data_IF_987859964278
#
_entry.id   IF_987859964278
#
_cell.length_a   1.000
_cell.length_b   1.000
_cell.length_c   1.000
_cell.angle_alpha   90.00
_cell.angle_beta   90.00
_cell.angle_gamma   90.00
#
_symmetry.space_group_name_H-M   'P 1'
#
loop_
_entity.id
_entity.type
_entity.pdbx_description
1 polymer ?
2 branched ?
3 non-polymer ?
4 non-polymer ?
5 water ?
#
# COMPACT_ATOMS: atom_id res chain seq x y z
N UNK A 1 -14.24 8.48 -1.38
CA UNK A 1 -13.70 7.58 -0.29
C UNK A 1 -13.86 6.18 -0.75
N UNK A 2 -13.05 5.25 -0.25
CA UNK A 2 -13.32 3.84 -0.45
C UNK A 2 -13.55 3.15 0.92
N UNK A 3 -14.19 1.99 0.89
CA UNK A 3 -14.52 1.20 2.08
C UNK A 3 -14.19 -0.30 1.99
N UNK A 4 -14.11 -0.95 3.15
CA UNK A 4 -13.95 -2.41 3.21
C UNK A 4 -14.35 -2.93 4.59
N UNK A 5 -15.19 -3.98 4.62
CA UNK A 5 -15.77 -4.51 5.84
C UNK A 5 -15.26 -5.94 5.96
N UNK A 6 -14.59 -6.25 7.07
CA UNK A 6 -14.03 -7.61 7.27
C UNK A 6 -15.18 -8.58 7.60
N UNK A 7 -16.29 -8.02 8.06
CA UNK A 7 -17.45 -8.81 8.37
C UNK A 7 -18.12 -9.38 7.12
N UNK A 8 -18.06 -10.72 6.96
CA UNK A 8 -18.51 -11.38 5.73
C UNK A 8 -17.54 -11.26 4.57
N UNK A 9 -16.42 -10.57 4.78
CA UNK A 9 -15.39 -10.47 3.71
C UNK A 9 -15.06 -11.85 3.11
N UNK A 10 -14.82 -11.88 1.80
CA UNK A 10 -14.38 -13.08 1.10
C UNK A 10 -13.50 -12.68 -0.07
N UNK A 11 -12.88 -13.64 -0.76
CA UNK A 11 -11.96 -13.17 -1.84
C UNK A 11 -12.55 -12.19 -2.83
N UNK A 12 -13.89 -12.27 -3.00
CA UNK A 12 -14.60 -11.42 -3.91
C UNK A 12 -14.74 -9.97 -3.38
N UNK A 13 -15.40 -9.72 -2.22
CA UNK A 13 -15.53 -8.36 -1.69
C UNK A 13 -14.13 -7.68 -1.48
N UNK A 14 -13.17 -8.47 -1.12
CA UNK A 14 -11.83 -7.87 -0.98
C UNK A 14 -11.41 -7.39 -2.37
N UNK A 15 -11.48 -8.28 -3.39
CA UNK A 15 -11.17 -7.89 -4.80
C UNK A 15 -11.88 -6.62 -5.22
N UNK A 16 -13.16 -6.52 -4.88
CA UNK A 16 -13.89 -5.32 -5.19
C UNK A 16 -13.26 -4.06 -4.48
N UNK A 17 -12.85 -4.19 -3.21
CA UNK A 17 -12.30 -3.05 -2.53
C UNK A 17 -10.96 -2.65 -3.21
N UNK A 18 -10.14 -3.64 -3.55
CA UNK A 18 -8.87 -3.27 -4.14
C UNK A 18 -9.15 -2.57 -5.50
N UNK A 19 -10.15 -3.07 -6.27
CA UNK A 19 -10.55 -2.36 -7.51
C UNK A 19 -11.04 -0.91 -7.24
N UNK A 20 -11.88 -0.72 -6.21
CA UNK A 20 -12.29 0.64 -5.82
C UNK A 20 -11.10 1.51 -5.43
N UNK A 21 -10.18 0.91 -4.67
CA UNK A 21 -8.97 1.65 -4.25
C UNK A 21 -8.19 2.14 -5.52
N UNK A 22 -7.88 1.25 -6.44
CA UNK A 22 -7.16 1.68 -7.65
C UNK A 22 -7.91 2.79 -8.41
N UNK A 23 -9.23 2.70 -8.41
CA UNK A 23 -10.08 3.58 -9.27
C UNK A 23 -10.26 4.93 -8.69
N UNK A 24 -10.05 5.02 -7.37
CA UNK A 24 -10.02 6.29 -6.68
C UNK A 24 -8.71 7.10 -6.91
N UNK A 25 -7.67 6.45 -7.41
CA UNK A 25 -6.41 7.14 -7.67
C UNK A 25 -6.42 7.80 -9.05
N UNK A 26 -6.17 9.10 -9.12
CA UNK A 26 -6.34 9.74 -10.41
C UNK A 26 -5.06 9.71 -11.24
N UNK A 27 -5.25 9.83 -12.55
CA UNK A 27 -4.16 9.82 -13.53
C UNK A 27 -4.76 10.49 -14.79
N UNK A 28 -3.90 10.94 -15.69
CA UNK A 28 -4.38 11.47 -16.99
C UNK A 28 -3.76 10.73 -18.18
N UNK A 29 -2.79 9.87 -17.90
CA UNK A 29 -2.06 9.12 -18.90
C UNK A 29 -1.93 7.64 -18.48
N UNK A 30 -1.79 6.73 -19.46
CA UNK A 30 -1.32 5.37 -19.16
C UNK A 30 0.01 5.17 -19.84
N UNK A 31 0.85 4.36 -19.23
CA UNK A 31 2.13 4.07 -19.84
C UNK A 31 2.14 2.54 -19.98
N UNK A 32 2.29 2.09 -21.24
CA UNK A 32 2.11 0.70 -21.59
C UNK A 32 0.81 0.15 -21.02
N UNK A 33 -0.22 1.00 -21.03
CA UNK A 33 -1.51 0.58 -20.61
C UNK A 33 -1.69 0.49 -19.05
N UNK A 34 -0.70 0.98 -18.30
CA UNK A 34 -0.78 1.04 -16.82
C UNK A 34 -0.99 2.46 -16.35
N UNK A 35 -2.06 2.73 -15.56
CA UNK A 35 -2.26 4.06 -15.09
C UNK A 35 -0.97 4.66 -14.52
N UNK A 36 -0.64 5.91 -14.89
CA UNK A 36 0.48 6.68 -14.34
C UNK A 36 -0.01 7.67 -13.30
N UNK A 37 0.41 7.48 -12.04
CA UNK A 37 0.02 8.42 -10.98
C UNK A 37 0.51 9.85 -11.22
N UNK A 38 -0.28 10.84 -10.76
CA UNK A 38 0.10 12.24 -10.98
C UNK A 38 1.38 12.67 -10.31
N UNK A 39 2.05 13.67 -10.88
CA UNK A 39 3.24 14.23 -10.25
C UNK A 39 2.95 14.88 -8.87
N UNK A 40 1.78 15.54 -8.72
CA UNK A 40 1.39 16.14 -7.49
C UNK A 40 -0.08 16.53 -7.59
N UNK A 41 -0.66 16.78 -6.43
CA UNK A 41 -2.03 17.23 -6.32
C UNK A 41 -1.96 18.21 -5.17
N UNK A 42 -2.66 19.34 -5.30
CA UNK A 42 -2.57 20.40 -4.31
C UNK A 42 -3.74 20.38 -3.32
N UNK A 43 -3.42 20.62 -2.05
CA UNK A 43 -4.40 20.71 -1.00
C UNK A 43 -5.03 19.38 -0.68
N UNK A 44 -6.31 19.43 -0.36
CA UNK A 44 -6.99 18.32 0.23
C UNK A 44 -7.11 17.15 -0.74
N UNK A 45 -7.17 17.42 -2.05
CA UNK A 45 -7.50 16.39 -3.00
C UNK A 45 -6.35 15.38 -3.14
N UNK A 46 -5.22 15.69 -2.53
CA UNK A 46 -4.08 14.81 -2.53
C UNK A 46 -4.35 13.51 -1.75
N UNK A 47 -5.39 13.49 -0.92
CA UNK A 47 -5.52 12.41 0.07
C UNK A 47 -6.80 11.59 -0.12
N UNK A 48 -6.68 10.28 -0.30
CA UNK A 48 -7.85 9.43 -0.24
C UNK A 48 -8.11 8.89 1.17
N UNK A 49 -9.39 8.86 1.59
CA UNK A 49 -9.85 8.25 2.87
C UNK A 49 -10.40 6.83 2.60
N UNK A 50 -9.75 5.85 3.22
CA UNK A 50 -10.20 4.46 3.27
C UNK A 50 -10.92 4.22 4.60
N UNK A 51 -12.20 3.89 4.53
CA UNK A 51 -12.92 3.47 5.74
C UNK A 51 -12.82 1.97 5.89
N UNK A 52 -12.13 1.51 6.93
CA UNK A 52 -11.99 0.07 7.16
C UNK A 52 -12.74 -0.34 8.42
N UNK A 53 -13.29 -1.46 8.44
CA UNK A 53 -14.20 -1.95 9.49
C UNK A 53 -13.83 -3.31 9.98
N UNK A 54 -13.48 -3.53 11.16
CA UNK A 54 -13.15 -4.83 11.67
C UNK A 54 -14.36 -5.73 11.75
N UNK A 55 -14.10 -6.97 12.10
CA UNK A 55 -15.17 -7.95 12.12
C UNK A 55 -16.36 -7.54 12.97
N UNK A 56 -16.11 -6.91 14.12
CA UNK A 56 -17.16 -6.40 15.00
C UNK A 56 -17.71 -5.10 14.56
N UNK A 57 -17.18 -4.57 13.48
CA UNK A 57 -17.83 -3.36 12.97
C UNK A 57 -17.28 -2.04 13.51
N UNK A 58 -16.21 -2.10 14.27
CA UNK A 58 -15.52 -0.84 14.65
C UNK A 58 -14.69 -0.38 13.46
N UNK A 59 -14.40 0.90 13.39
CA UNK A 59 -13.80 1.48 12.19
C UNK A 59 -12.62 2.42 12.45
N UNK A 60 -11.67 2.42 11.52
CA UNK A 60 -10.73 3.50 11.37
C UNK A 60 -10.81 4.08 9.95
N UNK A 61 -10.34 5.32 9.76
CA UNK A 61 -10.20 5.94 8.47
C UNK A 61 -8.73 6.16 8.20
N UNK A 62 -8.29 5.69 7.05
CA UNK A 62 -6.85 5.79 6.73
C UNK A 62 -6.76 6.82 5.59
N UNK A 63 -5.86 7.78 5.77
CA UNK A 63 -5.51 8.77 4.73
C UNK A 63 -4.39 8.28 3.85
N UNK A 64 -4.63 8.30 2.53
CA UNK A 64 -3.65 7.81 1.55
C UNK A 64 -3.28 8.94 0.53
N UNK A 65 -1.99 9.18 0.34
CA UNK A 65 -1.50 10.12 -0.64
C UNK A 65 -1.73 9.47 -2.04
N UNK A 66 -2.65 10.09 -2.82
CA UNK A 66 -3.08 9.55 -4.15
C UNK A 66 -1.96 9.60 -5.22
N UNK A 67 -0.85 10.28 -4.93
CA UNK A 67 0.26 10.36 -5.88
C UNK A 67 1.27 9.25 -5.72
N UNK A 68 1.35 8.61 -4.52
CA UNK A 68 2.31 7.48 -4.34
C UNK A 68 1.77 6.22 -3.59
N UNK A 69 0.50 6.29 -3.18
CA UNK A 69 -0.11 5.22 -2.41
C UNK A 69 0.56 5.01 -1.04
N UNK A 70 1.06 6.09 -0.44
CA UNK A 70 1.68 6.02 0.89
C UNK A 70 0.64 6.40 1.88
N UNK A 71 0.54 5.56 2.90
CA UNK A 71 -0.35 5.88 4.05
C UNK A 71 0.28 7.03 4.87
N UNK A 72 -0.51 8.07 5.11
CA UNK A 72 -0.08 9.25 5.86
C UNK A 72 -0.43 9.08 7.39
N UNK A 73 -1.56 8.48 7.64
CA UNK A 73 -2.05 8.44 9.04
C UNK A 73 -3.46 7.96 9.03
N UNK A 74 -4.12 7.94 10.19
CA UNK A 74 -5.48 7.39 10.29
C UNK A 74 -6.17 8.00 11.43
N UNK A 75 -7.46 7.79 11.43
CA UNK A 75 -8.28 8.33 12.50
C UNK A 75 -8.99 7.15 13.18
N UNK A 76 -8.82 7.08 14.48
CA UNK A 76 -9.44 6.07 15.30
C UNK A 76 -10.24 6.73 16.38
N UNK A 77 -11.54 6.76 16.19
CA UNK A 77 -12.49 7.46 17.02
C UNK A 77 -12.19 8.92 17.01
N UNK A 78 -11.89 9.50 18.15
CA UNK A 78 -11.72 10.91 18.19
C UNK A 78 -10.26 11.28 18.30
N UNK A 79 -9.40 10.38 17.89
CA UNK A 79 -7.97 10.64 17.95
C UNK A 79 -7.34 10.39 16.57
N UNK A 80 -6.53 11.33 16.05
CA UNK A 80 -5.85 11.06 14.78
C UNK A 80 -4.43 10.68 15.09
N UNK A 81 -3.79 9.97 14.18
CA UNK A 81 -2.39 9.49 14.33
C UNK A 81 -1.64 9.75 12.99
N UNK A 82 -0.38 10.22 12.96
CA UNK A 82 0.25 10.44 11.65
C UNK A 82 1.69 9.99 11.82
N UNK A 83 2.29 9.44 10.77
CA UNK A 83 3.71 9.16 10.82
C UNK A 83 4.59 10.38 11.13
N UNK A 84 5.82 10.14 11.63
CA UNK A 84 6.71 11.22 12.04
C UNK A 84 7.52 11.48 10.80
N UNK A 85 6.89 12.19 9.86
CA UNK A 85 7.56 12.53 8.55
C UNK A 85 6.88 13.75 7.91
N UNK A 86 7.67 14.54 7.15
CA UNK A 86 7.12 15.83 6.65
C UNK A 86 5.85 15.68 5.81
N UNK A 87 5.83 14.67 4.93
CA UNK A 87 4.69 14.37 4.11
C UNK A 87 3.46 14.11 4.96
N UNK A 88 3.59 13.34 6.06
CA UNK A 88 2.44 13.14 6.97
C UNK A 88 2.04 14.39 7.71
N UNK A 89 3.03 15.17 8.17
CA UNK A 89 2.77 16.41 8.90
C UNK A 89 1.97 17.33 7.97
N UNK A 90 2.41 17.43 6.71
CA UNK A 90 1.64 18.17 5.71
C UNK A 90 0.22 17.63 5.56
N UNK A 91 0.05 16.30 5.49
CA UNK A 91 -1.34 15.79 5.41
C UNK A 91 -2.21 16.16 6.62
N UNK A 92 -1.57 16.27 7.79
CA UNK A 92 -2.34 16.63 9.01
C UNK A 92 -2.93 18.04 8.90
N UNK A 93 -2.46 18.82 7.93
CA UNK A 93 -3.01 20.16 7.71
C UNK A 93 -4.37 20.05 7.03
N UNK A 94 -4.65 18.90 6.39
CA UNK A 94 -5.88 18.69 5.61
C UNK A 94 -6.92 17.65 6.06
N UNK A 95 -6.47 16.52 6.63
CA UNK A 95 -7.40 15.44 6.98
C UNK A 95 -7.50 15.27 8.50
N UNK A 96 -8.70 14.91 8.97
CA UNK A 96 -8.91 14.53 10.40
C UNK A 96 -8.75 15.73 11.33
N UNK A 97 -8.89 16.93 10.77
CA UNK A 97 -8.76 18.16 11.55
C UNK A 97 -9.72 18.21 12.74
N UNK A 98 -10.89 17.53 12.65
CA UNK A 98 -11.81 17.54 13.77
C UNK A 98 -11.58 16.49 14.87
N UNK A 99 -10.45 15.77 14.85
CA UNK A 99 -10.08 14.89 15.96
C UNK A 99 -9.90 15.74 17.19
N UNK A 100 -10.26 15.17 18.35
CA UNK A 100 -10.04 15.88 19.62
C UNK A 100 -8.55 16.03 19.95
N UNK A 101 -7.73 15.08 19.56
CA UNK A 101 -6.27 15.28 19.71
C UNK A 101 -5.58 14.57 18.58
N UNK A 102 -4.31 14.92 18.39
CA UNK A 102 -3.54 14.43 17.28
C UNK A 102 -2.27 13.89 17.90
N UNK A 103 -1.98 12.61 17.62
CA UNK A 103 -0.73 11.98 18.05
C UNK A 103 0.18 11.79 16.89
N UNK A 104 1.43 12.15 17.03
CA UNK A 104 2.35 11.79 16.01
C UNK A 104 2.82 10.44 16.50
N UNK A 105 2.87 9.45 15.64
CA UNK A 105 3.59 8.19 15.86
C UNK A 105 5.07 8.47 16.15
N UNK A 106 5.75 7.55 16.88
CA UNK A 106 7.20 7.78 17.01
C UNK A 106 8.15 7.29 15.89
N UNK A 107 7.59 7.04 14.71
CA UNK A 107 8.32 6.42 13.60
C UNK A 107 7.68 7.10 12.40
N UNK A 108 8.42 7.17 11.30
CA UNK A 108 7.89 7.45 9.96
C UNK A 108 7.32 6.17 9.36
N UNK A 109 6.89 6.25 8.10
CA UNK A 109 6.19 5.15 7.48
C UNK A 109 6.97 4.17 6.64
N UNK A 110 8.27 4.30 6.54
CA UNK A 110 8.90 3.33 5.67
C UNK A 110 9.16 1.98 6.32
N UNK A 111 9.27 0.97 5.47
CA UNK A 111 9.34 -0.37 5.93
C UNK A 111 10.45 -0.54 6.97
N UNK A 112 11.64 -0.04 6.68
CA UNK A 112 12.77 -0.24 7.60
C UNK A 112 12.44 0.19 9.03
N UNK A 113 11.96 1.42 9.17
CA UNK A 113 11.64 2.01 10.43
C UNK A 113 10.49 1.32 11.14
N UNK A 114 9.46 0.92 10.41
CA UNK A 114 8.31 0.20 11.03
C UNK A 114 8.75 -1.17 11.54
N UNK A 115 9.72 -1.81 10.85
CA UNK A 115 10.22 -3.14 11.21
C UNK A 115 11.08 -3.03 12.47
N UNK A 116 11.87 -1.95 12.56
CA UNK A 116 12.60 -1.64 13.79
C UNK A 116 11.62 -1.46 14.95
N UNK A 117 10.59 -0.60 14.76
CA UNK A 117 9.62 -0.37 15.80
C UNK A 117 8.93 -1.63 16.24
N UNK A 118 8.52 -2.45 15.27
CA UNK A 118 7.78 -3.68 15.51
C UNK A 118 8.65 -4.80 16.12
N UNK A 119 9.95 -4.71 15.94
CA UNK A 119 10.85 -5.74 16.46
C UNK A 119 10.97 -7.00 15.57
N UNK A 120 10.65 -6.88 14.29
CA UNK A 120 10.79 -8.01 13.39
C UNK A 120 10.63 -7.60 11.94
N UNK A 121 11.22 -8.35 11.01
CA UNK A 121 11.08 -7.98 9.60
C UNK A 121 9.67 -8.45 9.12
N UNK A 122 9.18 -7.90 8.05
CA UNK A 122 7.90 -8.34 7.64
C UNK A 122 7.87 -9.74 6.97
N UNK A 123 9.03 -10.30 6.64
CA UNK A 123 9.11 -11.70 6.28
C UNK A 123 8.50 -12.60 7.36
N UNK A 124 8.44 -12.13 8.60
CA UNK A 124 8.08 -13.01 9.68
C UNK A 124 6.73 -12.64 10.21
N UNK A 125 6.03 -11.70 9.54
CA UNK A 125 4.67 -11.25 10.01
C UNK A 125 3.53 -11.76 9.07
N UNK A 126 2.69 -12.66 9.56
CA UNK A 126 1.67 -13.22 8.69
C UNK A 126 0.78 -12.08 8.18
N UNK A 127 0.29 -12.22 6.95
CA UNK A 127 -0.69 -11.27 6.42
C UNK A 127 -1.87 -12.02 5.87
N UNK A 128 -3.03 -11.32 5.71
CA UNK A 128 -4.16 -11.97 5.20
C UNK A 128 -5.34 -11.16 5.72
N UNK A 129 -6.53 -11.60 5.41
CA UNK A 129 -7.70 -10.86 5.90
C UNK A 129 -7.80 -11.00 7.43
N UNK A 130 -7.56 -12.20 7.99
CA UNK A 130 -7.71 -12.17 9.47
C UNK A 130 -6.69 -11.24 10.10
N UNK A 131 -5.45 -11.19 9.57
CA UNK A 131 -4.50 -10.25 10.12
C UNK A 131 -4.89 -8.77 9.95
N UNK A 132 -5.48 -8.43 8.82
CA UNK A 132 -6.04 -7.10 8.66
C UNK A 132 -7.04 -6.80 9.73
N UNK A 133 -7.92 -7.76 10.02
CA UNK A 133 -8.92 -7.53 11.10
C UNK A 133 -8.28 -7.24 12.49
N UNK A 134 -7.20 -7.96 12.81
CA UNK A 134 -6.39 -7.69 13.98
C UNK A 134 -5.79 -6.26 13.91
N UNK A 135 -5.10 -5.95 12.79
CA UNK A 135 -4.50 -4.63 12.52
C UNK A 135 -5.48 -3.53 12.88
N UNK A 136 -6.62 -3.56 12.21
CA UNK A 136 -7.64 -2.58 12.49
C UNK A 136 -7.85 -2.52 14.01
N UNK A 137 -8.02 -3.67 14.67
CA UNK A 137 -8.43 -3.66 16.11
C UNK A 137 -7.34 -3.01 16.95
N UNK A 138 -6.11 -3.34 16.66
CA UNK A 138 -5.02 -2.77 17.36
C UNK A 138 -4.92 -1.27 17.26
N UNK A 139 -5.18 -0.72 16.06
CA UNK A 139 -4.96 0.70 15.77
C UNK A 139 -6.05 1.51 16.45
N UNK A 140 -7.08 0.81 16.85
CA UNK A 140 -8.20 1.44 17.58
C UNK A 140 -7.74 2.01 18.96
N UNK A 141 -6.67 1.46 19.57
CA UNK A 141 -6.14 2.07 20.78
C UNK A 141 -4.66 2.21 20.81
N UNK A 142 -4.19 3.40 21.21
CA UNK A 142 -2.81 3.72 20.93
C UNK A 142 -1.90 2.72 21.57
N UNK A 143 -1.03 2.09 20.79
CA UNK A 143 0.07 1.30 21.36
C UNK A 143 1.19 1.28 20.34
N UNK A 144 2.18 2.16 20.47
CA UNK A 144 3.05 2.36 19.31
C UNK A 144 3.77 1.12 18.82
N UNK A 145 4.17 0.23 19.73
CA UNK A 145 4.91 -0.97 19.36
C UNK A 145 4.03 -1.91 18.55
N UNK A 146 2.84 -2.17 19.06
CA UNK A 146 1.87 -3.06 18.37
C UNK A 146 1.37 -2.40 17.07
N UNK A 147 1.22 -1.07 17.10
CA UNK A 147 0.87 -0.35 15.90
C UNK A 147 1.84 -0.50 14.75
N UNK A 148 3.12 -0.63 15.05
CA UNK A 148 4.09 -0.71 13.96
C UNK A 148 3.80 -1.98 13.14
N UNK A 149 3.61 -3.10 13.82
CA UNK A 149 3.31 -4.40 13.17
C UNK A 149 1.93 -4.35 12.50
N UNK A 150 0.98 -3.69 13.15
CA UNK A 150 -0.36 -3.54 12.53
C UNK A 150 -0.29 -2.73 11.17
N UNK A 151 0.45 -1.64 11.16
CA UNK A 151 0.66 -0.83 9.97
C UNK A 151 1.40 -1.59 8.87
N UNK A 152 2.40 -2.40 9.22
CA UNK A 152 3.01 -3.28 8.25
C UNK A 152 1.97 -4.17 7.56
N UNK A 153 1.04 -4.68 8.37
CA UNK A 153 0.01 -5.55 7.80
C UNK A 153 -0.88 -4.72 6.90
N UNK A 154 -1.30 -3.55 7.44
CA UNK A 154 -2.27 -2.69 6.75
C UNK A 154 -1.74 -2.14 5.41
N UNK A 155 -0.45 -1.78 5.38
CA UNK A 155 0.13 -1.24 4.13
C UNK A 155 0.12 -2.34 3.04
N UNK A 156 0.61 -3.53 3.42
CA UNK A 156 0.69 -4.63 2.49
C UNK A 156 -0.65 -5.10 1.92
N UNK A 157 -1.67 -5.12 2.76
CA UNK A 157 -2.95 -5.60 2.31
C UNK A 157 -3.81 -4.52 1.67
N UNK A 158 -3.34 -3.27 1.65
CA UNK A 158 -4.17 -2.27 0.97
C UNK A 158 -3.40 -1.61 -0.22
N UNK A 159 -2.26 -0.95 0.07
CA UNK A 159 -1.48 -0.25 -0.95
C UNK A 159 -0.69 -1.25 -1.78
N UNK A 160 -0.07 -2.25 -1.18
CA UNK A 160 0.74 -3.13 -2.01
C UNK A 160 -0.12 -3.99 -2.94
N UNK A 161 -1.27 -4.42 -2.42
CA UNK A 161 -2.29 -5.07 -3.26
C UNK A 161 -2.84 -4.21 -4.39
N UNK A 162 -3.09 -2.91 -4.15
CA UNK A 162 -3.57 -2.03 -5.26
C UNK A 162 -2.44 -1.94 -6.34
N UNK A 163 -1.20 -1.93 -5.90
CA UNK A 163 -0.09 -1.78 -6.82
C UNK A 163 0.20 -3.00 -7.68
N UNK A 164 0.01 -4.20 -7.11
CA UNK A 164 0.36 -5.42 -7.83
C UNK A 164 -0.67 -6.49 -7.79
N UNK A 165 -1.05 -7.00 -8.96
CA UNK A 165 -2.21 -7.92 -9.01
C UNK A 165 -1.84 -9.21 -8.28
N UNK A 166 -0.57 -9.60 -8.36
CA UNK A 166 -0.13 -10.77 -7.70
C UNK A 166 -0.38 -10.60 -6.15
N UNK A 167 -0.20 -9.39 -5.62
CA UNK A 167 -0.19 -9.30 -4.15
C UNK A 167 -1.66 -9.36 -3.71
N UNK A 168 -2.51 -8.80 -4.54
CA UNK A 168 -3.95 -8.89 -4.31
C UNK A 168 -4.35 -10.40 -4.24
N UNK A 169 -3.83 -11.21 -5.18
CA UNK A 169 -4.12 -12.65 -5.19
C UNK A 169 -3.55 -13.39 -3.98
N UNK A 170 -2.35 -13.03 -3.55
CA UNK A 170 -1.83 -13.55 -2.30
C UNK A 170 -2.77 -13.33 -1.12
N UNK A 171 -3.28 -12.12 -0.98
CA UNK A 171 -4.21 -11.79 0.13
C UNK A 171 -5.48 -12.59 0.01
N UNK A 172 -6.01 -12.71 -1.21
CA UNK A 172 -7.24 -13.50 -1.45
C UNK A 172 -7.01 -14.96 -1.10
N UNK A 173 -5.80 -15.46 -1.30
CA UNK A 173 -5.45 -16.84 -0.93
C UNK A 173 -5.45 -16.94 0.63
N UNK A 174 -5.20 -15.82 1.31
CA UNK A 174 -5.10 -15.80 2.74
C UNK A 174 -6.37 -15.23 3.32
N UNK A 175 -7.49 -15.43 2.67
CA UNK A 175 -8.74 -14.85 3.22
C UNK A 175 -9.23 -15.32 4.61
N UNK A 176 -8.89 -16.55 4.97
CA UNK A 176 -9.37 -17.18 6.19
C UNK A 176 -8.27 -17.78 6.98
N UNK A 177 -7.05 -17.64 6.48
CA UNK A 177 -5.87 -18.15 7.17
C UNK A 177 -4.67 -17.24 6.82
N UNK A 178 -4.07 -16.54 7.79
CA UNK A 178 -2.89 -15.73 7.49
C UNK A 178 -1.72 -16.57 7.13
N UNK A 179 -0.79 -16.02 6.34
CA UNK A 179 0.52 -16.63 6.13
C UNK A 179 1.53 -15.53 5.86
N UNK A 180 2.81 -15.74 6.22
CA UNK A 180 3.81 -14.73 5.90
C UNK A 180 3.78 -14.55 4.37
N UNK A 181 4.12 -13.34 3.88
CA UNK A 181 4.15 -13.05 2.42
C UNK A 181 5.27 -13.87 1.76
N UNK A 182 5.07 -14.23 0.47
CA UNK A 182 6.08 -14.99 -0.26
C UNK A 182 7.29 -14.08 -0.48
N UNK A 183 8.49 -14.62 -0.76
CA UNK A 183 9.51 -13.66 -1.08
C UNK A 183 9.28 -12.85 -2.38
N UNK A 184 8.53 -13.42 -3.31
CA UNK A 184 8.10 -12.65 -4.50
C UNK A 184 7.36 -11.41 -4.05
N UNK A 185 6.46 -11.57 -3.08
CA UNK A 185 5.67 -10.45 -2.59
C UNK A 185 6.57 -9.34 -2.03
N UNK A 186 7.52 -9.76 -1.18
CA UNK A 186 8.54 -8.86 -0.66
C UNK A 186 9.34 -8.14 -1.79
N UNK A 187 9.84 -8.93 -2.74
CA UNK A 187 10.53 -8.40 -3.95
C UNK A 187 9.68 -7.34 -4.68
N UNK A 188 8.40 -7.63 -5.02
CA UNK A 188 7.63 -6.64 -5.73
C UNK A 188 7.50 -5.34 -4.93
N UNK A 189 7.13 -5.46 -3.64
CA UNK A 189 7.06 -4.29 -2.76
C UNK A 189 8.31 -3.47 -2.83
N UNK A 190 9.45 -4.14 -2.66
CA UNK A 190 10.69 -3.43 -2.71
C UNK A 190 11.07 -2.82 -4.07
N UNK A 191 10.46 -3.30 -5.16
CA UNK A 191 10.87 -2.89 -6.53
C UNK A 191 9.92 -1.93 -7.20
N UNK A 192 8.89 -1.52 -6.46
CA UNK A 192 7.82 -0.77 -7.07
C UNK A 192 8.29 0.54 -7.69
N UNK A 193 9.06 1.30 -6.93
CA UNK A 193 9.68 2.48 -7.47
C UNK A 193 10.58 2.17 -8.70
N UNK A 194 11.52 1.25 -8.54
CA UNK A 194 12.36 0.85 -9.66
C UNK A 194 11.63 0.44 -10.94
N UNK A 195 10.59 -0.38 -10.79
CA UNK A 195 9.78 -0.80 -11.93
C UNK A 195 9.01 0.32 -12.56
N UNK A 196 8.45 1.17 -11.72
CA UNK A 196 7.70 2.30 -12.19
C UNK A 196 8.61 3.17 -13.06
N UNK A 197 9.84 3.39 -12.61
CA UNK A 197 10.80 4.20 -13.35
C UNK A 197 11.26 3.57 -14.69
N UNK A 198 11.54 2.26 -14.69
CA UNK A 198 12.02 1.55 -15.86
C UNK A 198 10.95 1.39 -16.94
N UNK A 199 9.68 1.30 -16.54
CA UNK A 199 8.59 1.22 -17.45
C UNK A 199 8.49 2.61 -18.12
N UNK A 200 8.61 3.68 -17.34
CA UNK A 200 8.56 5.01 -17.92
C UNK A 200 9.75 5.32 -18.88
N UNK A 201 10.93 4.86 -18.52
CA UNK A 201 12.10 5.07 -19.38
C UNK A 201 12.05 4.25 -20.66
N UNK A 202 11.30 3.16 -20.63
CA UNK A 202 11.20 2.35 -21.81
C UNK A 202 10.39 3.07 -22.93
N UNK A 203 9.63 4.12 -22.57
CA UNK A 203 8.72 4.78 -23.51
C UNK A 203 9.50 5.33 -24.71
N UNK A 204 10.69 5.86 -24.46
CA UNK A 204 11.52 6.27 -25.57
C UNK A 204 12.73 5.39 -25.84
N UNK A 205 12.71 4.15 -25.41
CA UNK A 205 13.86 3.27 -25.56
C UNK A 205 13.27 2.00 -26.14
N UNK A 206 12.16 2.13 -26.88
CA UNK A 206 11.57 0.97 -27.59
C UNK A 206 11.13 -0.19 -26.68
N UNK A 207 10.63 0.13 -25.49
CA UNK A 207 10.19 -0.89 -24.55
C UNK A 207 11.30 -1.64 -23.82
N UNK A 208 12.55 -1.21 -23.97
CA UNK A 208 13.68 -1.80 -23.24
C UNK A 208 13.95 -0.93 -21.99
N UNK A 209 14.09 -1.58 -20.82
CA UNK A 209 14.57 -0.91 -19.58
C UNK A 209 16.00 -0.41 -19.76
N UNK A 210 16.29 0.84 -19.37
CA UNK A 210 17.69 1.31 -19.25
C UNK A 210 18.50 0.52 -18.22
N UNK A 211 17.90 0.24 -17.06
CA UNK A 211 18.49 -0.63 -16.07
C UNK A 211 17.54 -1.80 -15.70
N UNK A 212 18.04 -3.04 -15.77
CA UNK A 212 17.27 -4.24 -15.43
C UNK A 212 16.85 -4.25 -13.98
N UNK A 213 15.65 -4.75 -13.72
CA UNK A 213 15.17 -5.00 -12.36
C UNK A 213 15.25 -6.49 -12.01
N UNK A 214 15.91 -6.79 -10.88
CA UNK A 214 16.02 -8.15 -10.36
C UNK A 214 14.86 -8.44 -9.40
N UNK A 215 14.06 -9.45 -9.71
CA UNK A 215 13.00 -9.88 -8.84
C UNK A 215 13.20 -11.32 -8.37
N UNK A 216 12.46 -11.68 -7.33
CA UNK A 216 12.24 -13.09 -7.04
C UNK A 216 10.87 -13.52 -7.60
N UNK A 217 10.83 -14.63 -8.32
CA UNK A 217 9.56 -15.14 -8.86
C UNK A 217 8.82 -16.10 -7.90
N UNK A 218 7.61 -16.52 -8.27
CA UNK A 218 6.71 -17.32 -7.41
C UNK A 218 7.40 -18.56 -6.88
N UNK A 219 8.13 -19.22 -7.77
CA UNK A 219 8.84 -20.44 -7.43
C UNK A 219 9.99 -20.18 -6.46
N UNK A 220 10.29 -18.91 -6.21
CA UNK A 220 11.40 -18.56 -5.28
C UNK A 220 12.72 -18.33 -5.99
N UNK A 221 12.63 -18.23 -7.32
CA UNK A 221 13.77 -18.04 -8.21
C UNK A 221 14.07 -16.57 -8.56
N UNK A 222 15.35 -16.20 -8.47
CA UNK A 222 15.79 -14.86 -8.80
C UNK A 222 15.81 -14.68 -10.31
N UNK A 223 15.19 -13.60 -10.77
CA UNK A 223 15.06 -13.34 -12.23
C UNK A 223 15.29 -11.85 -12.61
N UNK A 224 15.80 -11.60 -13.82
CA UNK A 224 15.96 -10.24 -14.34
C UNK A 224 14.83 -9.83 -15.28
N UNK A 225 14.25 -8.65 -15.06
CA UNK A 225 13.21 -8.06 -15.95
C UNK A 225 13.95 -7.00 -16.79
N UNK A 226 13.83 -7.04 -18.12
CA UNK A 226 14.67 -6.15 -18.98
C UNK A 226 13.90 -5.32 -19.98
N UNK A 227 12.60 -5.58 -20.11
CA UNK A 227 11.78 -4.90 -21.09
C UNK A 227 10.28 -5.07 -20.80
N UNK A 228 9.42 -4.30 -21.45
CA UNK A 228 7.98 -4.30 -21.14
C UNK A 228 7.20 -5.53 -21.54
N UNK A 229 7.88 -6.51 -22.13
CA UNK A 229 7.23 -7.75 -22.55
C UNK A 229 7.03 -8.71 -21.39
N UNK A 230 7.69 -8.44 -20.26
CA UNK A 230 7.57 -9.32 -19.10
C UNK A 230 6.14 -9.38 -18.51
N UNK A 231 5.79 -10.53 -17.93
CA UNK A 231 4.48 -10.68 -17.28
C UNK A 231 4.27 -9.67 -16.12
N UNK A 232 5.35 -9.33 -15.45
CA UNK A 232 5.29 -8.27 -14.42
C UNK A 232 4.71 -6.97 -14.93
N UNK A 233 5.16 -6.51 -16.12
CA UNK A 233 4.59 -5.33 -16.79
C UNK A 233 3.21 -5.54 -17.43
N UNK A 234 3.03 -6.65 -18.11
CA UNK A 234 1.82 -6.88 -18.88
C UNK A 234 0.63 -7.29 -18.06
N UNK A 235 0.85 -8.02 -16.98
CA UNK A 235 -0.27 -8.50 -16.16
C UNK A 235 -0.23 -8.03 -14.71
N UNK A 236 0.92 -7.98 -14.10
CA UNK A 236 1.05 -7.70 -12.66
C UNK A 236 0.90 -6.29 -12.06
N UNK A 237 1.81 -5.37 -12.40
CA UNK A 237 1.77 -4.02 -11.88
C UNK A 237 0.54 -3.28 -12.34
N UNK A 238 -0.13 -2.59 -11.44
CA UNK A 238 -1.36 -1.90 -11.78
C UNK A 238 -1.29 -0.39 -11.71
N UNK A 239 -0.17 0.12 -11.20
CA UNK A 239 -0.03 1.56 -10.89
C UNK A 239 1.43 1.92 -10.96
N UNK A 240 1.73 3.07 -11.56
CA UNK A 240 3.14 3.53 -11.73
C UNK A 240 3.31 4.80 -10.93
N UNK A 241 4.29 4.76 -10.05
CA UNK A 241 4.82 5.96 -9.43
C UNK A 241 5.51 6.78 -10.56
N UNK A 242 5.02 7.99 -10.75
CA UNK A 242 5.56 9.00 -11.68
C UNK A 242 7.07 9.22 -11.42
N UNK A 243 7.93 9.19 -12.46
CA UNK A 243 9.36 9.46 -12.21
C UNK A 243 9.68 10.83 -11.65
N UNK A 244 8.77 11.79 -11.82
CA UNK A 244 8.96 13.08 -11.17
C UNK A 244 9.10 12.93 -9.63
N UNK A 245 8.59 11.81 -9.07
CA UNK A 245 8.71 11.54 -7.63
C UNK A 245 9.81 10.51 -7.27
N UNK A 246 10.74 10.24 -8.18
CA UNK A 246 11.77 9.23 -7.91
C UNK A 246 13.22 9.76 -8.01
#
# INVERSE_FOLDING_TARGET
DVSFRLSGADPSSYGMFIKDLRNALPHTEKVYNIPLLLPSVSGAGRYLLMHLFNYDGNTITVAVDVTNVYIMGYLALTTSYFFNEPAADLASQYVFRSARRKITLPYSGNYERLQIAAGKPREKIPIGLPALDTAISTLLHYDSTAAAGALLVLIQTTAEAARFKYIEQQIQERAYRDEVPSSATISLENSWSGLSKQIQLAQGNNGVFRTPTVLVDSKGNRVQITNVTSNVVTSNIQLLLNTKNI
#
